data_IF_629186901344
#
_entry.id   IF_629186901344
#
_cell.length_a   1.000
_cell.length_b   1.000
_cell.length_c   1.000
_cell.angle_alpha   90.00
_cell.angle_beta   90.00
_cell.angle_gamma   90.00
#
_symmetry.space_group_name_H-M   'P 1'
#
loop_
_entity.id
_entity.type
_entity.pdbx_description
1 polymer ?
#
# COMPACT_ATOMS: atom_id res chain seq x y z
N UNK A 1 -16.92 -21.14 7.17
CA UNK A 1 -16.53 -21.40 8.36
C UNK A 1 -14.99 -20.50 7.95
N UNK A 2 -14.91 -19.64 9.06
CA UNK A 2 -14.15 -18.62 9.53
C UNK A 2 -13.33 -19.04 10.20
N UNK A 3 -11.80 -18.77 9.79
CA UNK A 3 -10.54 -19.46 9.91
C UNK A 3 -10.14 -18.30 11.47
N UNK A 4 -10.39 -19.23 12.60
CA UNK A 4 -9.65 -18.24 14.06
C UNK A 4 -7.87 -18.12 13.92
N UNK A 5 -8.43 -16.96 13.14
CA UNK A 5 -6.47 -16.35 13.29
C UNK A 5 -6.41 -16.03 14.92
N UNK A 6 -5.20 -16.96 14.98
CA UNK A 6 -4.91 -16.62 16.61
C UNK A 6 -5.00 -14.96 16.87
N UNK A 7 -5.88 -13.95 17.63
CA UNK A 7 -5.02 -12.97 18.19
C UNK A 7 -3.99 -12.06 18.17
N UNK A 8 -2.94 -13.26 18.41
CA UNK A 8 -1.79 -12.51 18.96
C UNK A 8 -0.94 -12.17 17.28
N UNK A 9 -1.61 -12.22 16.04
CA UNK A 9 -0.59 -11.94 14.75
C UNK A 9 -0.75 -11.13 14.26
N UNK A 10 -2.52 -10.67 14.30
CA UNK A 10 -2.90 -9.41 13.80
C UNK A 10 -2.18 -8.20 14.16
N UNK A 11 -2.32 -8.21 15.95
CA UNK A 11 -1.58 -6.80 16.82
C UNK A 11 0.09 -6.66 16.36
N UNK A 12 0.59 -7.66 16.67
CA UNK A 12 2.21 -7.74 15.82
C UNK A 12 2.26 -6.51 14.49
N UNK A 13 1.37 -7.15 13.69
CA UNK A 13 1.24 -6.40 12.25
C UNK A 13 0.73 -5.25 12.25
N UNK A 14 -0.19 -4.49 12.84
CA UNK A 14 -0.45 -3.18 13.13
C UNK A 14 0.86 -2.56 13.96
N UNK A 15 1.22 -2.86 14.90
CA UNK A 15 2.11 -2.36 15.54
C UNK A 15 3.34 -2.01 14.46
N UNK A 16 3.94 -2.55 13.93
CA UNK A 16 4.84 -2.87 12.89
C UNK A 16 4.81 -1.54 11.85
N UNK A 17 3.33 -2.04 11.39
CA UNK A 17 2.73 -0.57 10.07
C UNK A 17 2.91 0.30 11.08
N UNK A 18 2.37 0.70 12.34
CA UNK A 18 2.45 1.73 12.94
C UNK A 18 3.43 2.19 13.16
N UNK A 19 4.24 1.43 13.35
CA UNK A 19 6.09 2.02 13.74
C UNK A 19 6.57 2.57 12.68
N UNK A 20 6.37 2.17 11.55
CA UNK A 20 7.33 2.29 10.16
C UNK A 20 6.31 2.87 9.89
N UNK A 21 5.79 3.55 9.56
CA UNK A 21 4.88 5.15 9.21
C UNK A 21 5.07 6.30 10.13
N UNK A 22 4.86 5.91 11.19
CA UNK A 22 5.51 6.96 12.61
C UNK A 22 7.32 7.48 11.64
N UNK A 23 7.87 6.19 11.70
CA UNK A 23 9.60 6.69 11.48
C UNK A 23 9.10 7.32 10.24
N UNK A 24 8.96 7.03 8.86
CA UNK A 24 8.54 7.40 7.73
C UNK A 24 7.93 9.33 7.80
N UNK A 25 6.99 9.12 8.46
CA UNK A 25 6.55 10.75 9.13
C UNK A 25 7.45 11.68 9.67
N UNK A 26 8.46 10.99 10.80
CA UNK A 26 8.85 11.62 11.04
C UNK A 26 10.34 12.18 10.45
N UNK A 27 10.96 11.08 9.84
CA UNK A 27 11.84 11.26 8.64
C UNK A 27 11.17 12.28 7.59
N UNK A 28 10.11 12.22 7.03
CA UNK A 28 9.89 13.45 5.94
C UNK A 28 10.02 15.08 6.36
N UNK A 29 9.21 14.77 8.26
CA UNK A 29 9.26 16.00 8.87
C UNK A 29 10.86 16.56 8.68
N UNK A 30 11.34 16.15 9.32
CA UNK A 30 12.67 16.55 9.59
C UNK A 30 13.68 16.81 8.31
N UNK A 31 13.09 16.17 7.48
CA UNK A 31 14.18 16.40 5.69
C UNK A 31 12.96 17.97 5.51
N UNK A 32 11.61 18.26 5.56
CA UNK A 32 11.31 18.89 5.07
C UNK A 32 11.72 20.32 5.61
N UNK A 33 12.26 20.04 7.41
CA UNK A 33 12.75 21.59 7.75
C UNK A 33 13.78 22.10 7.60
N UNK A 34 15.07 20.72 7.29
CA UNK A 34 15.88 20.23 6.30
C UNK A 34 16.21 21.49 5.33
N UNK A 35 15.31 20.97 4.54
CA UNK A 35 15.44 21.57 2.97
C UNK A 35 14.37 23.14 2.77
N UNK A 36 13.43 23.25 3.70
CA UNK A 36 13.24 24.51 4.14
C UNK A 36 14.12 25.76 4.47
N UNK A 37 14.88 25.17 5.32
CA UNK A 37 16.04 26.07 6.20
C UNK A 37 17.01 26.08 4.62
N UNK A 38 17.84 25.19 4.38
CA UNK A 38 18.65 25.36 3.31
C UNK A 38 17.90 26.56 1.86
N UNK A 39 16.72 26.46 1.76
CA UNK A 39 15.69 27.21 0.80
C UNK A 39 15.62 28.38 0.96
N UNK A 40 15.42 28.77 2.41
CA UNK A 40 15.77 29.97 3.00
C UNK A 40 17.04 30.53 3.07
N UNK A 41 18.50 29.99 3.35
CA UNK A 41 19.34 30.34 3.47
C UNK A 41 20.10 30.55 2.15
N UNK A 42 19.68 30.10 1.41
CA UNK A 42 20.33 30.16 -0.40
C UNK A 42 19.08 31.09 -1.42
N UNK A 43 17.89 31.41 -0.83
CA UNK A 43 17.31 32.14 -1.65
C UNK A 43 17.64 33.20 -2.41
N UNK A 44 18.24 33.82 -2.42
CA UNK A 44 18.71 35.38 -2.70
C UNK A 44 19.66 34.55 -4.26
N UNK A 45 20.47 33.61 -3.63
CA UNK A 45 21.94 32.81 -4.50
C UNK A 45 21.48 32.17 -5.65
N UNK A 46 20.43 31.47 -5.06
CA UNK A 46 19.75 30.05 -5.69
C UNK A 46 18.78 30.18 -7.54
N UNK A 47 19.59 30.04 -8.58
CA UNK A 47 18.92 30.24 -9.61
C UNK A 47 16.88 29.94 -9.43
N UNK A 48 16.61 30.60 -10.62
CA UNK A 48 14.93 30.57 -10.42
C UNK A 48 14.83 29.01 -10.95
N UNK A 49 15.36 28.26 -11.75
CA UNK A 49 14.79 26.78 -12.24
C UNK A 49 15.19 25.57 -10.75
N UNK A 50 16.35 26.12 -9.46
CA UNK A 50 16.70 25.24 -8.69
C UNK A 50 15.52 25.68 -7.90
N UNK A 51 15.34 26.36 -7.65
CA UNK A 51 14.24 26.98 -6.73
C UNK A 51 13.03 26.15 -7.02
N UNK A 52 12.26 26.44 -8.03
CA UNK A 52 11.20 25.19 -8.85
C UNK A 52 11.54 23.88 -8.39
N UNK A 53 12.76 23.41 -9.12
CA UNK A 53 12.76 22.05 -8.32
C UNK A 53 13.21 21.97 -7.13
N UNK A 54 13.74 22.28 -6.23
CA UNK A 54 13.66 22.24 -4.41
C UNK A 54 12.06 22.50 -4.19
N UNK A 55 11.52 23.26 -4.62
CA UNK A 55 10.11 23.36 -4.39
C UNK A 55 9.09 22.15 -4.56
N UNK A 56 9.37 21.70 -5.44
CA UNK A 56 8.89 20.21 -6.13
C UNK A 56 8.95 19.46 -5.42
N UNK A 57 10.12 19.20 -4.99
CA UNK A 57 11.01 18.03 -4.16
C UNK A 57 10.25 18.47 -2.94
N UNK A 58 10.26 19.90 -2.59
CA UNK A 58 9.38 19.94 -0.68
C UNK A 58 8.20 19.75 -0.60
N UNK A 59 7.09 20.27 -1.95
CA UNK A 59 5.83 20.21 -2.25
C UNK A 59 5.84 17.98 -2.04
N UNK A 60 6.84 17.26 -3.04
CA UNK A 60 6.45 16.25 -2.74
C UNK A 60 6.82 15.02 -1.20
N UNK A 61 7.72 15.72 -0.51
CA UNK A 61 7.98 15.14 0.68
C UNK A 61 6.93 15.39 1.44
N UNK A 62 6.29 16.80 1.54
CA UNK A 62 4.88 17.38 2.42
C UNK A 62 3.87 16.45 2.49
N UNK A 63 3.45 16.37 1.13
CA UNK A 63 2.50 15.51 0.60
C UNK A 63 2.66 13.94 1.05
N UNK A 64 3.85 13.43 1.17
CA UNK A 64 3.91 12.27 1.61
C UNK A 64 3.97 11.63 3.04
N UNK A 65 3.45 12.43 4.26
CA UNK A 65 3.09 12.38 5.60
C UNK A 65 1.23 12.05 5.40
N UNK A 66 1.36 13.16 4.13
CA UNK A 66 -0.74 13.24 4.28
C UNK A 66 -0.95 11.99 3.89
N UNK A 67 -0.47 11.38 2.36
CA UNK A 67 -0.89 9.93 1.66
C UNK A 67 -0.68 9.09 3.09
N UNK A 68 0.63 9.15 3.76
CA UNK A 68 0.74 7.96 4.92
C UNK A 68 0.12 8.24 5.66
N UNK A 69 -0.80 9.27 6.36
CA UNK A 69 -2.07 9.28 7.57
C UNK A 69 -3.18 8.55 6.85
N UNK A 70 -3.64 9.03 5.91
CA UNK A 70 -4.44 8.44 4.66
C UNK A 70 -4.46 6.94 4.53
N UNK A 71 -3.02 6.22 4.33
CA UNK A 71 -2.90 4.99 4.54
C UNK A 71 -3.19 4.47 5.58
N UNK A 72 -2.95 4.67 6.71
CA UNK A 72 -3.26 4.89 8.66
C UNK A 72 -4.76 4.56 8.75
N UNK A 73 -4.78 5.19 7.94
CA UNK A 73 -6.79 5.59 8.37
C UNK A 73 -7.36 4.25 7.56
N UNK A 74 -6.90 4.52 6.26
CA UNK A 74 -8.07 3.79 5.36
C UNK A 74 -7.82 2.17 6.05
N UNK A 75 -8.97 1.40 5.42
CA UNK A 75 -9.11 -0.09 5.58
C UNK A 75 -7.88 -0.54 4.92
N UNK A 76 -7.71 -1.60 5.43
CA UNK A 76 -6.70 -2.13 4.46
C UNK A 76 -6.99 -3.45 3.24
N UNK A 77 -6.82 -2.70 2.24
CA UNK A 77 -6.32 -3.51 1.01
C UNK A 77 -4.66 -4.11 0.66
N UNK A 78 -4.63 -5.05 0.51
CA UNK A 78 -3.28 -5.56 0.43
C UNK A 78 -2.81 -5.23 -0.73
N UNK A 79 -3.95 -5.38 -2.07
CA UNK A 79 -3.62 -4.80 -3.45
C UNK A 79 -3.35 -3.34 -3.86
N UNK A 80 -4.45 -2.64 -2.94
CA UNK A 80 -4.23 -1.11 -3.15
C UNK A 80 -3.34 -0.53 -2.17
N UNK A 81 -2.48 -1.19 -1.21
CA UNK A 81 -1.39 -0.91 -0.08
C UNK A 81 -0.12 -1.13 -0.80
N UNK A 82 0.33 -2.39 -2.33
CA UNK A 82 1.00 -2.62 -2.50
C UNK A 82 1.04 -1.52 -3.93
N UNK A 83 0.15 -1.52 -4.62
CA UNK A 83 0.09 -0.48 -5.47
C UNK A 83 0.41 1.25 -5.13
N UNK A 84 0.27 1.45 -4.37
CA UNK A 84 0.30 2.39 -3.48
C UNK A 84 1.95 2.71 -3.04
N UNK A 85 2.28 1.77 -2.31
CA UNK A 85 3.42 2.01 -2.44
C UNK A 85 4.48 1.90 -3.13
N UNK A 86 4.40 1.20 -4.20
CA UNK A 86 5.17 1.37 -5.26
C UNK A 86 5.14 2.28 -5.78
N UNK A 87 3.90 3.13 -6.00
CA UNK A 87 4.09 4.63 -6.35
C UNK A 87 4.41 5.42 -5.93
N UNK A 88 4.88 5.25 -4.43
CA UNK A 88 5.38 6.27 -3.59
C UNK A 88 7.00 5.90 -3.82
N UNK A 89 7.75 5.18 -3.93
CA UNK A 89 8.71 4.43 -4.65
C UNK A 89 9.05 4.98 -5.22
N UNK A 90 8.32 4.93 -6.68
CA UNK A 90 8.51 5.53 -7.82
C UNK A 90 8.35 6.91 -8.05
N UNK A 91 7.69 7.56 -6.98
CA UNK A 91 7.87 8.87 -7.23
C UNK A 91 9.11 9.61 -6.56
N UNK A 92 9.76 9.08 -4.99
CA UNK A 92 10.67 9.60 -4.49
C UNK A 92 12.18 8.70 -5.35
N UNK A 93 12.50 7.61 -5.65
CA UNK A 93 13.44 7.23 -6.85
C UNK A 93 13.08 8.47 -7.79
N UNK A 94 12.83 8.52 -8.54
CA UNK A 94 12.09 9.51 -9.52
C UNK A 94 12.91 10.92 -9.47
N UNK A 95 12.42 11.43 -7.96
CA UNK A 95 12.97 12.32 -7.80
C UNK A 95 14.41 12.52 -7.39
N UNK A 96 14.67 11.54 -6.72
CA UNK A 96 15.99 11.51 -6.25
C UNK A 96 17.30 11.57 -7.43
N UNK A 97 16.69 10.03 -8.52
CA UNK A 97 17.24 10.18 -9.74
C UNK A 97 17.61 11.59 -10.24
N UNK A 98 16.68 12.20 -10.77
CA UNK A 98 16.16 13.79 -11.46
C UNK A 98 17.24 14.99 -10.38
N UNK A 99 17.26 14.62 -9.02
CA UNK A 99 17.61 15.24 -8.31
C UNK A 99 19.78 14.89 -8.70
N UNK A 100 19.58 13.86 -8.54
CA UNK A 100 21.18 13.54 -8.89
C UNK A 100 21.74 13.86 -9.92
N UNK A 101 21.24 13.86 -11.10
CA UNK A 101 21.47 14.17 -12.50
C UNK A 101 21.34 15.75 -12.80
N UNK A 102 20.69 16.46 -12.22
CA UNK A 102 20.73 18.13 -11.98
C UNK A 102 22.23 18.50 -11.23
N UNK A 103 22.09 17.75 -10.18
CA UNK A 103 22.79 18.07 -8.98
C UNK A 103 24.75 18.35 -10.03
N UNK A 104 24.84 17.25 -11.15
CA UNK A 104 25.91 17.67 -11.69
C UNK A 104 26.29 18.78 -12.40
N UNK A 105 24.75 19.08 -12.70
CA UNK A 105 25.09 20.67 -13.72
C UNK A 105 25.26 22.00 -13.08
N UNK A 106 24.80 21.84 -11.77
CA UNK A 106 25.17 23.21 -10.85
C UNK A 106 26.53 23.25 -10.58
N UNK A 107 26.92 24.62 -11.49
CA UNK A 107 28.41 25.08 -10.94
C UNK A 107 28.15 25.88 -9.87
N UNK A 108 28.84 25.80 -8.43
CA UNK A 108 29.33 26.57 -7.19
C UNK A 108 30.06 27.63 -7.79
N UNK A 109 29.42 29.12 -7.28
CA UNK A 109 30.13 29.90 -7.70
C UNK A 109 31.61 30.23 -7.06
N UNK A 110 32.83 30.48 -8.00
CA UNK A 110 33.86 30.37 -7.34
C UNK A 110 34.51 31.57 -6.89
N UNK A 111 34.09 32.22 -5.90
CA UNK A 111 34.34 33.10 -5.18
C UNK A 111 35.50 32.59 -4.10
N UNK A 112 35.23 31.61 -3.68
CA UNK A 112 36.68 31.23 -2.37
C UNK A 112 36.83 29.47 -2.43
N UNK A 113 37.92 28.88 -2.50
CA UNK A 113 38.16 27.23 -2.16
C UNK A 113 36.85 26.56 -1.42
N UNK A 114 36.86 27.25 -0.03
CA UNK A 114 36.10 27.10 0.63
C UNK A 114 34.45 26.94 1.14
N UNK A 115 34.07 27.92 -0.31
CA UNK A 115 33.05 28.02 -0.60
C UNK A 115 31.94 26.81 -1.22
N UNK A 116 33.84 26.54 -2.35
CA UNK A 116 33.02 25.43 -3.41
C UNK A 116 33.32 24.24 -2.27
N UNK A 117 33.59 23.86 -1.60
CA UNK A 117 34.12 22.85 -0.53
C UNK A 117 32.36 22.72 0.04
N UNK A 118 32.18 23.66 0.81
CA UNK A 118 30.78 23.57 1.50
C UNK A 118 29.73 23.60 0.51
N UNK A 119 29.64 24.04 -0.68
CA UNK A 119 28.63 24.01 -1.70
C UNK A 119 28.20 22.28 -1.94
N UNK A 120 29.30 22.09 -2.83
CA UNK A 120 29.35 20.57 -3.24
C UNK A 120 28.96 19.67 -1.74
N UNK A 121 29.29 19.47 -0.47
CA UNK A 121 29.22 18.86 0.74
C UNK A 121 28.10 19.48 1.10
N UNK A 122 27.07 20.18 0.99
CA UNK A 122 25.88 20.50 1.18
C UNK A 122 25.14 19.52 -0.05
N UNK A 123 25.37 19.99 -1.63
CA UNK A 123 24.60 18.66 -2.72
C UNK A 123 24.52 17.49 -2.15
N UNK A 124 25.65 17.17 -1.57
CA UNK A 124 25.89 15.16 -1.47
C UNK A 124 25.24 15.37 -0.17
N UNK A 125 25.01 16.21 1.01
CA UNK A 125 24.05 15.61 2.21
C UNK A 125 22.51 15.82 1.93
N UNK A 126 22.26 16.30 1.05
CA UNK A 126 20.64 16.54 0.51
C UNK A 126 20.43 15.01 -0.51
N UNK A 127 21.25 15.33 -1.48
CA UNK A 127 21.53 13.39 -1.96
C UNK A 127 21.73 12.37 -1.14
N UNK A 128 22.21 12.47 -0.01
CA UNK A 128 21.86 11.30 0.79
C UNK A 128 21.06 11.39 1.75
N UNK A 129 19.90 12.17 2.10
CA UNK A 129 19.25 12.17 3.19
C UNK A 129 18.10 11.92 2.02
N UNK A 130 18.00 12.49 0.89
CA UNK A 130 16.84 12.20 -0.02
C UNK A 130 16.76 10.58 -0.36
N UNK A 131 18.08 9.40 -0.23
CA UNK A 131 17.66 7.88 -0.28
C UNK A 131 17.58 7.69 0.84
N UNK A 132 17.34 8.16 1.96
CA UNK A 132 16.72 7.81 2.89
C UNK A 132 15.55 7.13 3.13
N UNK A 133 14.10 7.84 2.73
CA UNK A 133 13.12 7.41 2.59
C UNK A 133 12.79 6.80 1.61
N UNK A 134 13.45 6.87 -0.08
CA UNK A 134 13.51 5.68 -0.60
C UNK A 134 13.43 4.12 -0.36
N UNK A 135 15.10 4.37 0.89
CA UNK A 135 15.56 3.04 1.26
C UNK A 135 14.29 2.20 2.33
N UNK A 136 14.03 3.38 3.23
CA UNK A 136 12.64 2.79 4.22
C UNK A 136 11.47 2.31 3.75
N UNK A 137 11.12 2.90 2.73
CA UNK A 137 10.27 2.17 2.32
C UNK A 137 10.49 1.35 1.35
N UNK A 138 11.70 0.85 0.66
CA UNK A 138 11.90 -0.24 0.24
C UNK A 138 12.05 -1.77 1.40
N UNK A 139 12.39 -1.26 2.09
CA UNK A 139 12.64 -2.30 3.49
C UNK A 139 11.64 -2.60 3.87
N UNK A 140 10.31 -1.41 3.97
CA UNK A 140 9.00 -1.65 4.32
C UNK A 140 8.63 -2.66 3.36
N UNK A 141 8.85 -2.70 1.76
CA UNK A 141 7.62 -3.54 1.10
C UNK A 141 8.64 -4.28 0.64
N UNK A 142 9.70 -4.89 0.82
CA UNK A 142 10.14 -6.34 1.05
C UNK A 142 9.54 -6.65 2.16
N UNK A 143 9.44 -6.04 3.52
CA UNK A 143 9.27 -7.24 4.73
C UNK A 143 7.58 -7.66 4.50
N UNK A 144 7.03 -6.55 3.93
CA UNK A 144 5.65 -7.07 3.55
C UNK A 144 5.67 -8.23 2.78
N UNK A 145 6.54 -8.05 1.13
CA UNK A 145 6.50 -8.86 0.37
C UNK A 145 7.04 -10.40 1.05
N UNK A 146 8.39 -10.16 2.18
CA UNK A 146 8.77 -11.54 2.62
C UNK A 146 7.42 -11.82 3.85
N UNK A 147 6.76 -11.27 4.15
CA UNK A 147 5.69 -11.97 5.36
C UNK A 147 4.31 -12.28 4.34
N UNK A 148 4.03 -11.81 3.58
CA UNK A 148 2.95 -12.47 2.27
C UNK A 148 3.37 -13.85 1.96
N UNK A 149 5.20 -13.65 1.61
CA UNK A 149 5.32 -15.18 0.73
C UNK A 149 5.38 -16.13 1.91
N UNK A 150 6.15 -15.91 3.20
CA UNK A 150 5.66 -16.49 4.52
C UNK A 150 4.06 -17.32 4.86
N UNK A 151 3.21 -16.67 4.27
CA UNK A 151 1.81 -16.60 4.79
C UNK A 151 1.47 -17.78 3.80
N UNK A 152 1.77 -17.32 2.39
CA UNK A 152 1.50 -18.15 1.42
C UNK A 152 2.10 -19.69 1.41
N UNK A 153 3.43 -19.88 1.99
CA UNK A 153 3.71 -21.30 2.13
C UNK A 153 3.45 -21.78 3.32
N UNK A 154 2.73 -21.35 4.63
CA UNK A 154 2.19 -22.26 5.33
C UNK A 154 0.86 -22.79 4.96
N UNK A 155 1.15 -24.55 4.82
CA UNK A 155 0.72 -25.26 4.61
C UNK A 155 -1.20 -24.76 4.62
N UNK A 156 -1.89 -25.35 3.66
CA UNK A 156 -3.18 -24.99 3.88
C UNK A 156 -3.71 -25.71 4.81
N UNK A 157 -4.47 -25.31 6.18
CA UNK A 157 -4.82 -25.24 7.57
C UNK A 157 -5.31 -27.17 7.20
N UNK A 158 -4.43 -27.85 7.18
CA UNK A 158 -4.70 -29.04 7.06
C UNK A 158 -6.34 -29.46 6.93
N UNK A 159 -7.12 -29.84 6.18
CA UNK A 159 -8.45 -29.58 6.70
C UNK A 159 -8.68 -30.59 7.86
N UNK A 160 -8.46 -30.63 8.72
CA UNK A 160 -8.92 -31.32 9.71
C UNK A 160 -9.80 -32.50 9.19
N UNK A 161 -8.88 -33.49 9.47
CA UNK A 161 -9.88 -34.52 8.60
C UNK A 161 -11.40 -34.36 9.07
N UNK A 162 -12.40 -34.33 7.77
CA UNK A 162 -13.78 -34.12 7.87
C UNK A 162 -13.97 -35.43 9.16
N UNK A 163 -13.90 -35.32 9.94
CA UNK A 163 -14.18 -36.66 11.26
C UNK A 163 -15.33 -36.14 11.05
N UNK A 164 -16.04 -37.32 10.14
CA UNK A 164 -17.28 -38.00 10.23
C UNK A 164 -17.94 -38.26 11.33
N UNK A 165 -17.95 -37.36 11.97
CA UNK A 165 -19.80 -37.27 13.03
C UNK A 165 -20.62 -37.28 12.46
N UNK A 166 -20.57 -37.92 11.10
CA UNK A 166 -21.86 -39.06 11.10
C UNK A 166 -21.83 -40.07 11.78
N UNK A 167 -22.38 -40.06 13.28
CA UNK A 167 -22.95 -41.64 13.85
C UNK A 167 -23.31 -42.23 12.72
N UNK A 168 -22.49 -43.08 12.53
CA UNK A 168 -23.03 -44.09 11.60
C UNK A 168 -24.54 -44.26 12.65
N UNK A 169 -25.30 -44.87 11.66
CA UNK A 169 -26.32 -45.88 11.88
C UNK A 169 -26.28 -46.74 12.44
N UNK A 170 -27.14 -47.33 13.88
CA UNK A 170 -26.68 -48.58 13.95
C UNK A 170 -28.72 -49.12 13.90
N UNK A 171 -29.16 -49.29 12.48
CA UNK A 171 -30.20 -49.83 12.39
C UNK A 171 -30.79 -50.99 13.87
N UNK A 172 -30.67 -51.15 15.16
CA UNK A 172 -31.35 -51.51 16.07
C UNK A 172 -32.61 -51.64 16.45
N UNK A 173 -33.82 -52.18 15.90
CA UNK A 173 -34.94 -52.49 16.42
C UNK A 173 -35.14 -52.72 18.31
N UNK A 174 -36.02 -51.93 18.27
CA UNK A 174 -37.12 -51.94 19.37
C UNK A 174 -38.54 -51.02 19.19
N UNK A 175 -39.32 -50.82 18.89
CA UNK A 175 -40.27 -51.97 19.57
C UNK A 175 -41.81 -50.43 19.14
N UNK A 176 -43.23 -50.88 19.01
CA UNK A 176 -43.98 -50.69 19.15
C UNK A 176 -44.79 -50.53 20.15
N UNK A 177 -45.81 -49.75 20.33
CA UNK A 177 -46.43 -49.31 21.82
C UNK A 177 -46.11 -48.37 22.47
N UNK A 178 -46.87 -47.34 22.83
CA UNK A 178 -48.24 -46.85 23.03
C UNK A 178 -48.68 -45.47 22.84
N UNK A 179 -49.92 -45.70 22.48
CA UNK A 179 -51.47 -44.40 22.18
C UNK A 179 -51.18 -44.00 23.86
N UNK A 180 -50.81 -42.72 23.92
CA UNK A 180 -51.65 -41.69 24.94
C UNK A 180 -52.24 -40.49 24.70
N UNK A 181 -53.61 -40.77 24.72
CA UNK A 181 -54.33 -39.00 24.22
C UNK A 181 -54.23 -38.57 25.59
N UNK A 182 -53.93 -37.47 25.57
CA UNK A 182 -54.95 -35.92 26.18
C UNK A 182 -54.62 -34.68 25.24
N UNK A 183 -55.48 -33.81 26.08
CA UNK A 183 -56.15 -32.51 24.86
C UNK A 183 -55.75 -31.53 25.72
N UNK A 184 -55.44 -30.28 24.53
CA UNK A 184 -56.07 -28.83 24.57
C UNK A 184 -55.98 -28.26 25.70
N UNK A 185 -55.11 -27.19 26.35
CA UNK A 185 -55.50 -25.82 26.08
C UNK A 185 -55.11 -24.29 25.41
N UNK A 186 -55.32 -24.13 24.46
CA UNK A 186 -55.84 -23.04 24.05
C UNK A 186 -54.95 -21.46 24.96
N UNK A 187 -53.69 -21.26 23.84
CA UNK A 187 -53.14 -19.77 24.25
C UNK A 187 -52.94 -18.99 22.61
N UNK A 188 -54.43 -17.79 22.64
CA UNK A 188 -54.73 -17.46 21.97
C UNK A 188 -53.54 -16.13 21.18
N UNK A 189 -53.31 -15.71 20.30
CA UNK A 189 -53.35 -14.91 19.51
C UNK A 189 -52.38 -13.51 20.15
N UNK A 190 -51.38 -13.23 18.58
CA UNK A 190 -51.19 -12.26 18.32
C UNK A 190 -49.72 -12.35 17.71
N UNK A 191 -49.15 -12.53 16.21
CA UNK A 191 -50.03 -11.91 15.31
C UNK A 191 -49.67 -10.58 14.91
N UNK A 192 -48.42 -10.18 14.73
CA UNK A 192 -48.03 -9.38 13.63
C UNK A 192 -46.45 -9.29 13.56
N UNK A 193 -46.23 -8.93 11.61
CA UNK A 193 -44.41 -8.52 11.79
C UNK A 193 -43.86 -9.91 11.56
N UNK A 194 -44.27 -11.13 10.72
CA UNK A 194 -43.24 -11.94 10.04
C UNK A 194 -42.98 -10.93 8.37
N UNK A 195 -42.80 -10.47 8.14
CA UNK A 195 -42.76 -10.52 6.68
C UNK A 195 -41.71 -9.28 5.98
N UNK A 196 -40.49 -10.01 6.47
CA UNK A 196 -38.91 -9.53 5.69
C UNK A 196 -38.24 -10.55 5.45
N UNK A 197 -38.60 -11.95 4.86
CA UNK A 197 -37.57 -12.54 4.30
C UNK A 197 -38.67 -13.53 3.19
N UNK A 198 -37.96 -12.27 2.11
CA UNK A 198 -38.23 -12.72 0.94
C UNK A 198 -37.94 -11.38 -0.07
N UNK A 199 -36.22 -12.03 -0.18
CA UNK A 199 -35.29 -11.16 -1.33
C UNK A 199 -34.19 -12.75 -1.35
N UNK A 200 -34.84 -13.64 -2.03
CA UNK A 200 -33.58 -14.52 -3.06
C UNK A 200 -34.17 -14.64 -4.08
N UNK A 201 -33.27 -13.90 -4.93
CA UNK A 201 -33.99 -14.08 -6.43
C UNK A 201 -33.13 -13.41 -7.40
N UNK A 202 -32.47 -14.32 -7.91
CA UNK A 202 -31.95 -13.80 -9.60
C UNK A 202 -31.45 -12.67 -9.85
N UNK A 203 -30.39 -12.39 -9.82
CA UNK A 203 -29.56 -11.99 -11.53
C UNK A 203 -28.24 -11.96 -11.63
N UNK A 204 -26.96 -12.26 -12.08
CA UNK A 204 -27.17 -13.27 -13.34
C UNK A 204 -25.67 -13.57 -13.75
N UNK A 205 -25.67 -14.73 -14.31
CA UNK A 205 -24.11 -14.56 -15.21
C UNK A 205 -23.64 -13.59 -15.70
N UNK A 206 -22.82 -13.05 -16.05
CA UNK A 206 -22.05 -11.98 -17.48
C UNK A 206 -20.68 -12.77 -17.35
N UNK A 207 -20.50 -13.71 -17.41
CA UNK A 207 -19.09 -13.78 -18.30
C UNK A 207 -18.73 -12.89 -19.59
N UNK A 208 -18.19 -11.98 -18.89
CA UNK A 208 -17.84 -11.23 -20.32
C UNK A 208 -16.24 -11.15 -20.07
N UNK A 209 -15.94 -12.87 -21.14
CA UNK A 209 -14.78 -13.24 -21.75
C UNK A 209 -14.22 -11.60 -22.54
N UNK A 210 -13.57 -10.72 -22.09
CA UNK A 210 -12.63 -10.25 -22.74
C UNK A 210 -12.09 -10.83 -23.08
N UNK A 211 -10.86 -11.26 -24.42
CA UNK A 211 -10.30 -11.09 -25.45
C UNK A 211 -9.31 -10.49 -25.60
N UNK A 212 -8.17 -10.08 -24.97
CA UNK A 212 -7.59 -8.92 -25.41
C UNK A 212 -6.49 -9.49 -26.25
N UNK A 213 -7.12 -9.36 -27.37
CA UNK A 213 -6.60 -9.16 -28.99
C UNK A 213 -5.43 -7.60 -28.64
N UNK A 214 -3.85 -8.02 -28.71
CA UNK A 214 -2.68 -7.15 -28.56
C UNK A 214 -2.68 -7.15 -30.12
N UNK A 215 -2.92 -6.31 -30.16
CA UNK A 215 -2.51 -5.51 -31.74
C UNK A 215 -0.98 -4.68 -31.49
N UNK A 216 -0.07 -5.24 -31.68
CA UNK A 216 1.29 -5.27 -31.80
C UNK A 216 1.01 -4.08 -32.90
N UNK A 217 1.07 -3.08 -33.10
CA UNK A 217 0.72 -2.10 -33.99
C UNK A 217 2.65 -0.92 -33.59
N UNK A 218 3.31 -1.70 -34.63
CA UNK A 218 5.19 -1.34 -34.63
C UNK A 218 4.82 0.34 -35.62
N UNK A 219 4.48 1.46 -34.72
CA UNK A 219 4.60 2.49 -34.31
C UNK A 219 6.54 2.55 -35.07
N UNK A 220 6.79 3.01 -36.27
CA UNK A 220 7.51 3.06 -36.92
C UNK A 220 8.33 4.14 -36.19
N UNK A 221 9.27 4.57 -36.03
CA UNK A 221 9.93 5.59 -35.39
C UNK A 221 10.62 6.31 -36.48
N UNK A 222 10.20 7.67 -37.01
CA UNK A 222 10.72 8.50 -38.14
C UNK A 222 11.50 9.19 -37.41
N UNK A 223 12.85 8.85 -38.07
CA UNK A 223 14.16 9.78 -37.23
C UNK A 223 13.87 11.27 -37.16
N UNK A 224 14.71 12.23 -36.26
CA UNK A 224 14.66 13.61 -36.07
C UNK A 224 15.70 14.04 -37.05
N UNK A 225 14.91 15.14 -38.04
CA UNK A 225 16.04 15.88 -38.55
C UNK A 225 17.43 16.20 -38.12
N UNK A 226 18.51 15.99 -38.50
CA UNK A 226 19.71 16.97 -37.89
C UNK A 226 19.52 18.09 -38.67
N UNK A 227 19.22 19.13 -37.54
CA UNK A 227 19.69 20.84 -37.77
C UNK A 227 20.95 20.94 -37.42
N UNK A 228 22.02 21.22 -38.05
CA UNK A 228 23.14 22.31 -38.23
C UNK A 228 23.57 22.75 -37.35
N UNK A 229 24.87 22.90 -36.90
CA UNK A 229 25.45 24.23 -36.92
C UNK A 229 25.92 24.56 -35.46
N UNK A 230 27.47 24.71 -35.13
CA UNK A 230 28.43 25.11 -35.89
C UNK A 230 29.73 25.03 -35.20
#
# INVERSE_FOLDING_TARGET
MTATTTPSSNFRFLRLRAIAFSTLILACLVWCTLVSVFLFLKWDTTDSNQRSLLAVMLAIHAATPVVLLCLLVLRFRSYLDMARIVLLISLHLGTAALFSYWLSSFKCPTRTPDEQAVCRLFGLYILLASWVVPAILLAYAAGLGYFMGLQRRAPPPAMLERESILPVMRPGYSRATSYSSQPDTRSKRGSAEEQRKHISGLSSQTSASRSFTTHSGLILSKPPPAFFAA
#
